data_IF_265494135542
#
_entry.id   IF_265494135542
#
_cell.length_a   1.000
_cell.length_b   1.000
_cell.length_c   1.000
_cell.angle_alpha   90.00
_cell.angle_beta   90.00
_cell.angle_gamma   90.00
#
_symmetry.space_group_name_H-M   'P 1'
#
loop_
_entity.id
_entity.type
_entity.pdbx_description
1 polymer ?
#
# COMPACT_ATOMS: atom_id res chain seq x y z
N UNK A 1 -21.59 0.45 1.65
CA UNK A 1 -21.68 0.54 2.98
C UNK A 1 -22.44 0.95 3.79
N UNK A 2 -22.44 0.01 5.20
CA UNK A 2 -23.38 0.95 5.87
C UNK A 2 -22.60 1.69 7.33
N UNK A 3 -22.84 2.74 8.22
CA UNK A 3 -22.35 3.26 8.96
C UNK A 3 -21.52 1.95 9.96
N UNK A 4 -20.33 2.26 10.10
CA UNK A 4 -19.02 0.91 11.02
C UNK A 4 -18.62 0.49 10.17
N UNK A 5 -19.14 -0.23 8.77
CA UNK A 5 -18.66 -1.15 8.19
C UNK A 5 -17.41 -1.27 7.57
N UNK A 6 -16.53 -2.21 7.66
CA UNK A 6 -15.79 -2.46 7.19
C UNK A 6 -15.41 -3.48 6.01
N UNK A 7 -15.07 -2.59 4.79
CA UNK A 7 -15.05 -3.46 3.22
C UNK A 7 -13.52 -3.73 2.91
N UNK A 8 -13.52 -5.21 2.68
CA UNK A 8 -11.93 -5.35 2.48
C UNK A 8 -12.89 -6.37 0.53
N UNK A 9 -12.48 -5.76 -0.34
CA UNK A 9 -12.52 -6.32 -1.26
C UNK A 9 -11.39 -6.06 -2.73
N UNK A 10 -11.32 -7.35 -3.18
CA UNK A 10 -10.59 -7.85 -4.54
C UNK A 10 -10.94 -7.34 -5.74
N UNK A 11 -11.10 -6.71 -6.57
CA UNK A 11 -11.20 -6.59 -7.85
C UNK A 11 -10.22 -6.92 -9.18
N UNK A 12 -10.35 -8.12 -9.66
CA UNK A 12 -9.66 -8.76 -10.83
C UNK A 12 -9.80 -8.17 -12.12
N UNK A 13 -9.07 -7.99 -12.85
CA UNK A 13 -8.74 -8.03 -14.32
C UNK A 13 -9.49 -6.17 -14.16
N UNK A 14 -8.69 -5.18 -13.66
CA UNK A 14 -8.68 -3.84 -13.88
C UNK A 14 -8.45 -3.21 -15.23
N UNK A 15 -9.32 -1.90 -15.66
CA UNK A 15 -9.06 -1.36 -16.67
C UNK A 15 -7.60 -1.08 -17.13
N UNK A 16 -6.72 -1.61 -17.30
CA UNK A 16 -5.04 -1.07 -17.38
C UNK A 16 -4.87 -0.55 -18.84
N UNK A 17 -4.07 0.14 -19.04
CA UNK A 17 -3.45 0.37 -20.48
C UNK A 17 -2.75 -0.86 -20.94
N UNK A 18 -3.52 -1.10 -21.94
CA UNK A 18 -2.57 -2.35 -22.94
C UNK A 18 -1.81 -2.07 -24.07
N UNK A 19 -0.91 -2.87 -24.32
CA UNK A 19 0.38 -3.03 -25.09
C UNK A 19 1.70 -2.71 -23.98
N UNK A 20 3.13 -3.07 -24.96
CA UNK A 20 3.79 -2.60 -24.63
C UNK A 20 4.29 -0.95 -23.48
N UNK A 21 3.74 -1.11 -22.22
CA UNK A 21 4.10 0.49 -21.67
C UNK A 21 4.63 0.56 -20.76
N UNK A 22 5.46 1.87 -20.53
CA UNK A 22 6.12 2.26 -19.08
C UNK A 22 4.99 2.85 -18.24
N UNK A 23 4.69 2.09 -17.31
CA UNK A 23 3.78 3.06 -16.59
C UNK A 23 4.55 4.30 -15.50
N UNK A 24 4.20 5.16 -15.50
CA UNK A 24 4.37 6.62 -14.91
C UNK A 24 4.20 7.00 -13.60
N UNK A 25 2.63 6.79 -13.37
CA UNK A 25 1.88 7.20 -12.20
C UNK A 25 0.84 6.00 -12.30
N UNK A 26 0.51 5.80 -10.73
CA UNK A 26 -0.68 5.50 -10.83
C UNK A 26 -1.55 6.12 -9.12
N UNK A 27 -2.22 6.63 -9.72
CA UNK A 27 -2.81 7.69 -8.28
C UNK A 27 -4.17 7.12 -8.02
N UNK A 28 -4.96 6.88 -6.68
CA UNK A 28 -6.17 6.61 -6.63
C UNK A 28 -6.99 7.31 -5.24
N UNK A 29 -8.21 6.87 -5.11
CA UNK A 29 -9.05 7.70 -3.88
C UNK A 29 -10.47 7.08 -4.14
N UNK A 30 -11.00 7.26 -2.98
CA UNK A 30 -12.32 6.79 -2.58
C UNK A 30 -13.35 7.99 -3.15
N UNK A 31 -14.82 7.59 -3.97
CA UNK A 31 -15.29 8.49 -4.45
C UNK A 31 -16.83 8.12 -4.07
N UNK A 32 -17.57 9.08 -4.08
CA UNK A 32 -19.27 8.52 -3.81
C UNK A 32 -19.93 8.06 -5.17
N UNK A 33 -21.21 8.29 -5.43
CA UNK A 33 -21.67 8.33 -6.43
C UNK A 33 -21.93 9.16 -7.50
N UNK A 34 -21.78 10.49 -7.20
CA UNK A 34 -21.62 11.57 -7.74
C UNK A 34 -20.23 11.77 -8.28
N UNK A 35 -19.64 11.55 -7.78
CA UNK A 35 -17.99 11.37 -7.82
C UNK A 35 -16.92 12.29 -7.52
N UNK A 36 -17.80 12.99 -5.93
CA UNK A 36 -16.71 13.72 -5.05
C UNK A 36 -15.81 13.04 -4.44
N UNK A 37 -15.07 13.67 -3.83
CA UNK A 37 -14.02 12.87 -2.79
C UNK A 37 -14.22 12.82 -1.63
N UNK A 38 -14.48 11.77 -1.19
CA UNK A 38 -14.73 11.26 0.61
C UNK A 38 -14.07 11.85 1.59
N UNK A 39 -14.52 12.38 2.43
CA UNK A 39 -13.42 12.63 3.67
C UNK A 39 -13.41 12.02 4.82
N UNK A 40 -11.81 11.68 5.21
CA UNK A 40 -10.95 10.60 5.41
C UNK A 40 -12.10 10.45 7.00
N UNK A 41 -12.63 11.56 7.84
CA UNK A 41 -13.48 11.43 8.57
C UNK A 41 -14.77 10.73 8.87
N UNK A 42 -15.59 10.61 7.22
CA UNK A 42 -16.29 9.25 7.14
C UNK A 42 -16.29 8.31 6.75
N UNK A 43 -15.21 7.98 5.63
CA UNK A 43 -14.71 6.97 5.16
C UNK A 43 -13.29 6.96 5.39
N UNK A 44 -12.52 6.02 6.13
CA UNK A 44 -10.86 6.27 5.94
C UNK A 44 -10.67 4.95 4.55
N UNK A 45 -10.03 5.27 3.85
CA UNK A 45 -9.48 4.23 2.76
C UNK A 45 -7.75 3.61 3.37
N UNK A 46 -8.17 2.58 4.25
CA UNK A 46 -7.54 2.55 5.09
C UNK A 46 -5.86 2.18 4.51
N UNK A 47 -6.15 1.19 3.21
CA UNK A 47 -4.90 1.00 1.85
C UNK A 47 -5.74 0.44 0.97
N UNK A 48 -5.26 0.76 -0.42
CA UNK A 48 -5.53 0.28 -1.50
C UNK A 48 -4.58 -0.02 -2.16
N UNK A 49 -3.99 -1.48 -2.78
CA UNK A 49 -2.72 -1.91 -3.94
C UNK A 49 -2.89 -2.05 -4.99
N UNK A 50 -2.36 -2.40 -6.05
CA UNK A 50 -2.49 -2.93 -7.34
C UNK A 50 -0.79 -4.20 -7.51
N UNK A 51 -1.80 -5.18 -7.76
CA UNK A 51 -1.06 -6.39 -8.03
C UNK A 51 -1.07 -6.66 -9.30
N UNK A 52 0.15 -6.85 -9.95
CA UNK A 52 -0.10 -7.63 -11.04
C UNK A 52 -0.11 -8.67 -11.24
N UNK A 53 -0.75 -9.34 -12.18
CA UNK A 53 -0.59 -11.11 -12.55
C UNK A 53 -0.47 -11.40 -13.98
N UNK A 54 -0.15 -12.68 -14.59
CA UNK A 54 -0.26 -12.96 -15.44
C UNK A 54 -1.52 -14.26 -15.51
N UNK A 55 -2.68 -14.35 -16.38
CA UNK A 55 -3.70 -15.61 -16.59
C UNK A 55 -3.07 -16.02 -17.58
N UNK A 56 -3.66 -17.30 -17.65
CA UNK A 56 -3.65 -18.59 -18.68
C UNK A 56 -5.05 -17.79 -19.51
N UNK A 57 -4.81 -17.71 -21.54
CA UNK A 57 -6.09 -17.40 -21.99
C UNK A 57 -7.45 -18.45 -22.12
N UNK A 58 -6.55 -19.65 -21.56
CA UNK A 58 -7.74 -20.69 -21.82
C UNK A 58 -8.36 -20.72 -20.19
N UNK A 59 -8.24 -20.58 -19.54
CA UNK A 59 -8.88 -20.43 -18.20
C UNK A 59 -10.32 -20.76 -17.96
N UNK A 60 -11.01 -21.46 -16.82
CA UNK A 60 -12.21 -21.51 -17.19
C UNK A 60 -12.63 -20.49 -15.95
N UNK A 61 -13.89 -20.26 -16.86
CA UNK A 61 -14.82 -19.26 -15.83
C UNK A 61 -15.49 -19.67 -14.60
N UNK A 62 -15.09 -21.25 -14.55
CA UNK A 62 -15.71 -21.78 -13.44
C UNK A 62 -14.41 -22.03 -12.38
N UNK A 63 -14.96 -21.72 -11.44
CA UNK A 63 -13.91 -21.84 -10.33
C UNK A 63 -13.12 -23.36 -9.64
N UNK A 64 -13.77 -24.30 -10.53
CA UNK A 64 -13.33 -25.65 -10.04
C UNK A 64 -12.92 -26.22 -11.04
N UNK A 65 -12.42 -25.89 -12.21
CA UNK A 65 -11.39 -25.93 -13.04
C UNK A 65 -10.20 -24.97 -13.43
N UNK A 66 -10.17 -24.46 -12.35
CA UNK A 66 -9.00 -23.42 -12.28
C UNK A 66 -7.73 -24.15 -11.65
N UNK A 67 -6.84 -24.62 -12.44
CA UNK A 67 -5.28 -24.93 -12.29
C UNK A 67 -4.18 -24.19 -11.72
N UNK A 68 -3.46 -24.34 -10.44
CA UNK A 68 -2.66 -23.34 -9.79
C UNK A 68 -1.83 -22.72 -10.99
N UNK A 69 -1.53 -23.35 -12.49
CA UNK A 69 -0.77 -22.58 -13.00
C UNK A 69 -1.72 -21.21 -14.16
N UNK A 70 -2.81 -21.62 -13.94
CA UNK A 70 -3.47 -20.65 -14.78
C UNK A 70 -3.71 -19.17 -14.60
N UNK A 71 -3.38 -19.08 -13.03
CA UNK A 71 -3.07 -17.00 -12.24
C UNK A 71 -2.01 -17.83 -11.00
N UNK A 72 -1.17 -16.80 -12.08
CA UNK A 72 0.17 -16.47 -11.62
C UNK A 72 0.24 -15.01 -10.72
N UNK A 73 0.28 -14.93 -9.96
CA UNK A 73 0.67 -12.99 -8.93
C UNK A 73 2.19 -12.84 -9.34
N UNK A 74 2.46 -11.45 -10.18
CA UNK A 74 3.32 -10.99 -10.30
C UNK A 74 3.77 -10.30 -9.38
N UNK A 75 4.78 -11.05 -8.23
CA UNK A 75 5.43 -9.71 -7.45
C UNK A 75 6.25 -8.35 -7.69
N UNK A 76 6.18 -7.85 -7.10
CA UNK A 76 7.37 -6.67 -7.17
C UNK A 76 8.75 -7.27 -6.72
N UNK A 77 9.76 -6.82 -7.21
CA UNK A 77 11.54 -7.53 -6.93
C UNK A 77 12.36 -7.07 -5.46
N UNK A 78 11.30 -6.69 -4.68
CA UNK A 78 11.73 -6.31 -3.08
C UNK A 78 11.70 -7.70 -2.30
N UNK A 79 12.78 -7.63 -0.81
CA UNK A 79 13.02 -8.52 -0.27
C UNK A 79 11.94 -9.19 0.63
N UNK A 80 11.17 -8.43 0.86
CA UNK A 80 9.58 -8.57 1.68
C UNK A 80 8.80 -9.58 0.90
N UNK A 81 9.10 -10.88 0.73
CA UNK A 81 8.41 -11.55 -0.63
C UNK A 81 7.49 -12.61 0.70
N UNK A 82 7.12 -12.21 1.66
CA UNK A 82 5.62 -13.10 2.49
C UNK A 82 4.52 -12.41 2.21
N UNK A 83 3.12 -13.37 2.76
CA UNK A 83 2.07 -13.61 2.22
C UNK A 83 1.31 -11.43 1.65
N UNK A 84 2.04 -10.07 2.29
CA UNK A 84 1.06 -9.56 2.71
C UNK A 84 1.36 -8.26 1.60
N UNK A 85 2.30 -7.97 0.88
CA UNK A 85 2.67 -7.54 -0.13
C UNK A 85 3.63 -7.45 -1.16
N UNK A 86 3.00 -8.16 -1.86
CA UNK A 86 3.16 -8.15 -3.52
C UNK A 86 2.90 -7.01 -4.41
N UNK A 87 2.79 -6.16 -3.84
CA UNK A 87 2.32 -5.19 -4.81
C UNK A 87 3.16 -4.02 -5.58
N UNK A 88 2.93 -3.53 -6.57
CA UNK A 88 3.66 -2.58 -7.36
C UNK A 88 2.99 -1.22 -6.81
N UNK A 89 2.20 -0.71 -6.43
CA UNK A 89 1.27 0.53 -6.04
C UNK A 89 0.68 0.42 -5.07
N UNK A 90 0.00 1.33 -4.26
CA UNK A 90 -0.78 1.10 -3.15
C UNK A 90 -0.21 2.14 -1.78
N UNK A 91 -1.28 2.96 -1.42
CA UNK A 91 -1.50 3.74 -0.15
C UNK A 91 -2.75 3.72 0.47
N UNK A 92 -2.90 4.32 1.99
CA UNK A 92 -4.01 5.01 2.50
C UNK A 92 -4.67 6.18 1.96
N UNK A 93 -4.44 7.04 2.82
CA UNK A 93 -5.84 8.01 2.98
C UNK A 93 -4.81 9.44 2.43
N UNK A 94 -3.24 9.07 2.53
CA UNK A 94 -2.41 9.55 2.29
C UNK A 94 -2.15 9.76 0.66
N UNK A 95 -2.60 8.92 -0.34
CA UNK A 95 -3.18 8.69 -1.53
C UNK A 95 -2.99 10.14 -2.30
N UNK A 96 -4.12 10.81 -1.95
CA UNK A 96 -4.35 12.46 -2.00
C UNK A 96 -3.37 13.49 -2.48
N UNK A 97 -2.35 13.36 -1.60
CA UNK A 97 -1.29 14.20 -1.31
C UNK A 97 -0.11 13.56 -1.46
N UNK A 98 -0.06 12.42 -2.22
CA UNK A 98 1.67 11.67 -2.33
C UNK A 98 1.69 11.50 -3.93
N UNK A 99 2.57 12.27 -4.17
CA UNK A 99 2.79 11.42 -6.00
C UNK A 99 3.28 10.22 -5.87
N UNK A 100 2.63 9.69 -7.08
CA UNK A 100 3.15 8.61 -7.73
C UNK A 100 4.29 8.87 -8.61
N UNK A 101 4.39 9.75 -8.87
CA UNK A 101 4.90 9.86 -10.34
C UNK A 101 6.37 9.27 -10.53
N UNK A 102 6.85 9.01 -11.85
CA UNK A 102 8.12 8.27 -11.74
C UNK A 102 9.06 9.59 -12.67
N UNK A 103 10.00 9.92 -12.68
CA UNK A 103 10.51 10.91 -13.28
C UNK A 103 11.14 10.35 -14.47
N UNK A 104 11.11 10.78 -15.95
CA UNK A 104 11.94 10.42 -16.86
C UNK A 104 12.92 10.48 -16.50
N UNK A 105 14.13 9.31 -17.66
CA UNK A 105 13.27 8.49 -18.86
C UNK A 105 12.62 7.43 -18.11
N UNK A 106 13.08 6.96 -16.37
CA UNK A 106 12.34 6.15 -15.73
C UNK A 106 10.96 5.61 -16.07
N UNK A 107 10.83 4.44 -15.45
CA UNK A 107 9.30 3.87 -15.67
C UNK A 107 9.41 2.25 -15.37
N UNK A 108 7.71 1.77 -14.90
CA UNK A 108 7.74 0.39 -14.81
C UNK A 108 7.10 -0.47 -16.28
N UNK A 109 7.81 -1.50 -16.68
CA UNK A 109 7.66 -1.78 -17.38
C UNK A 109 6.26 -2.85 -17.75
N UNK A 110 5.32 -2.96 -18.78
CA UNK A 110 4.40 -3.59 -18.52
C UNK A 110 4.12 -3.80 -19.81
N UNK A 111 3.66 -5.17 -20.47
CA UNK A 111 2.87 -5.75 -21.79
C UNK A 111 4.15 -6.53 -22.38
N UNK A 112 5.50 -6.72 -21.72
CA UNK A 112 6.49 -6.88 -22.55
C UNK A 112 6.61 -8.13 -22.85
N UNK A 113 6.71 -8.76 -24.48
CA UNK A 113 6.27 -9.77 -25.03
C UNK A 113 7.15 -10.87 -24.42
N UNK A 114 8.78 -10.62 -24.12
CA UNK A 114 9.85 -11.49 -23.91
C UNK A 114 9.19 -12.05 -22.26
N UNK A 115 8.60 -10.97 -21.81
CA UNK A 115 8.05 -11.47 -20.13
C UNK A 115 7.22 -12.25 -19.90
N UNK A 116 6.14 -12.21 -20.49
CA UNK A 116 4.69 -12.72 -20.61
C UNK A 116 4.60 -14.35 -21.75
N UNK A 117 4.40 -15.29 -20.83
CA UNK A 117 4.58 -16.67 -21.66
C UNK A 117 3.49 -16.62 -22.36
N UNK A 118 3.79 -17.60 -23.75
CA UNK A 118 3.18 -17.86 -24.99
C UNK A 118 1.74 -18.52 -24.08
N UNK A 119 0.48 -17.96 -24.70
CA UNK A 119 -1.02 -18.35 -23.95
C UNK A 119 -0.90 -17.51 -22.64
N UNK A 120 -0.58 -16.37 -21.83
CA UNK A 120 -0.99 -15.81 -20.98
C UNK A 120 -0.93 -14.26 -21.54
N UNK A 121 -2.19 -13.62 -20.67
CA UNK A 121 -2.09 -12.38 -20.68
C UNK A 121 -1.82 -11.90 -19.49
N UNK A 122 -0.87 -10.42 -19.33
CA UNK A 122 -0.98 -9.53 -18.17
C UNK A 122 -1.74 -8.92 -17.84
N UNK A 123 -2.43 -8.37 -16.79
CA UNK A 123 -3.36 -8.00 -15.75
C UNK A 123 -2.96 -7.68 -14.86
N UNK A 124 -4.19 -7.15 -14.03
CA UNK A 124 -4.25 -6.13 -12.55
C UNK A 124 -4.79 -6.04 -12.26
N UNK A 125 -5.10 -6.32 -10.89
CA UNK A 125 -5.53 -6.49 -9.54
C UNK A 125 -5.97 -5.36 -8.68
N UNK A 126 -6.53 -5.37 -8.03
CA UNK A 126 -7.00 -3.82 -7.07
C UNK A 126 -7.54 -5.02 -5.88
N UNK A 127 -6.85 -4.50 -4.68
CA UNK A 127 -7.18 -4.99 -3.23
C UNK A 127 -7.44 -3.23 -2.72
N UNK A 128 -9.01 -3.53 -2.08
CA UNK A 128 -9.35 -2.15 -1.54
C UNK A 128 -9.77 -2.46 -0.12
N UNK A 129 -9.41 -1.28 1.12
CA UNK A 129 -9.75 -1.73 2.43
C UNK A 129 -10.25 -0.40 2.84
N UNK A 130 -11.76 0.05 2.97
CA UNK A 130 -12.21 0.87 3.53
C UNK A 130 -12.88 0.99 4.62
N UNK A 131 -12.81 2.14 5.42
CA UNK A 131 -13.52 2.06 6.99
C UNK A 131 -14.48 2.49 7.24
N UNK A 132 -16.32 2.71 7.16
CA UNK A 132 -16.81 3.26 7.52
C UNK A 132 -16.62 3.85 8.42
N UNK A 133 -16.22 5.06 9.56
CA UNK A 133 -16.37 5.57 10.30
C UNK A 133 -17.55 7.15 11.37
N UNK A 134 -18.68 6.96 10.19
CA UNK A 134 -19.48 7.80 10.50
C UNK A 134 -20.44 6.79 11.73
N UNK A 135 -20.89 7.81 12.66
CA UNK A 135 -21.12 6.98 14.01
C UNK A 135 -20.17 6.06 14.62
N UNK A 136 -18.97 5.83 14.45
CA UNK A 136 -17.92 5.19 15.62
C UNK A 136 -18.03 5.77 16.54
N UNK A 137 -18.14 4.50 17.93
CA UNK A 137 -17.49 5.03 19.34
C UNK A 137 -16.29 5.68 19.36
N UNK A 138 -15.59 5.48 18.83
CA UNK A 138 -13.97 5.27 18.66
C UNK A 138 -13.17 5.70 17.46
N UNK A 139 -13.07 6.73 16.54
CA UNK A 139 -12.83 6.42 15.21
C UNK A 139 -11.56 6.35 15.02
N UNK A 140 -10.38 6.84 15.78
CA UNK A 140 -8.92 6.44 15.70
C UNK A 140 -8.84 4.84 16.18
N UNK A 141 -9.18 4.31 17.03
CA UNK A 141 -9.39 2.76 17.14
C UNK A 141 -10.26 1.87 15.98
N UNK A 142 -10.65 2.53 15.31
CA UNK A 142 -11.71 1.99 14.09
C UNK A 142 -10.99 1.97 13.20
N UNK A 143 -10.17 2.90 12.91
CA UNK A 143 -9.25 3.11 12.00
C UNK A 143 -7.52 2.82 11.98
N UNK A 144 -7.44 2.32 13.47
CA UNK A 144 -6.18 1.83 13.90
C UNK A 144 -6.61 0.03 13.90
N UNK A 145 -7.94 -0.78 13.69
CA UNK A 145 -7.83 -2.00 13.54
C UNK A 145 -7.74 -2.14 15.37
N UNK A 146 -8.27 -1.62 16.04
CA UNK A 146 -7.98 -2.16 17.73
C UNK A 146 -9.29 -2.89 17.65
N UNK A 147 -9.24 -4.41 17.90
CA UNK A 147 -9.85 -5.41 18.17
C UNK A 147 -10.99 -4.94 19.43
N UNK A 148 -10.65 -4.33 20.57
CA UNK A 148 -11.99 -3.89 21.46
C UNK A 148 -12.81 -2.90 20.75
N UNK A 149 -12.67 -2.16 19.42
CA UNK A 149 -13.39 -1.28 18.99
C UNK A 149 -14.36 -1.41 17.82
N UNK A 150 -13.98 -3.05 17.64
CA UNK A 150 -14.70 -3.51 16.40
C UNK A 150 -15.54 -4.73 16.84
N UNK A 151 -17.17 -4.51 16.46
CA UNK A 151 -17.60 -6.19 16.95
C UNK A 151 -17.20 -7.19 15.80
N UNK A 152 -16.39 -8.28 16.63
CA UNK A 152 -15.92 -9.52 15.93
C UNK A 152 -16.66 -10.69 16.88
N UNK A 153 -16.23 -11.62 16.23
CA UNK A 153 -17.12 -12.74 17.00
C UNK A 153 -16.87 -12.77 17.83
N UNK A 154 -17.52 -13.61 18.97
CA UNK A 154 -17.37 -14.30 19.74
C UNK A 154 -15.95 -14.94 19.91
N UNK A 155 -15.95 -15.72 19.37
CA UNK A 155 -15.21 -17.34 19.03
C UNK A 155 -13.67 -17.03 18.03
N UNK A 156 -13.75 -15.31 18.13
CA UNK A 156 -12.76 -14.76 17.42
C UNK A 156 -11.61 -15.33 17.79
N UNK A 157 -10.86 -15.37 18.88
CA UNK A 157 -9.72 -15.68 18.86
C UNK A 157 -9.04 -17.27 18.99
N UNK A 158 -10.40 -18.12 18.96
CA UNK A 158 -10.47 -19.48 19.18
C UNK A 158 -10.11 -19.96 17.62
N UNK A 159 -10.55 -19.15 16.20
CA UNK A 159 -10.50 -19.54 15.30
C UNK A 159 -9.92 -18.73 14.40
N UNK A 160 -9.43 -17.74 14.25
CA UNK A 160 -8.48 -17.14 13.58
C UNK A 160 -7.09 -17.09 14.17
N UNK A 161 -6.51 -17.56 13.10
CA UNK A 161 -4.76 -17.95 13.05
C UNK A 161 -4.28 -16.64 12.65
N UNK A 162 -2.67 -16.65 12.86
CA UNK A 162 -1.81 -15.62 12.15
C UNK A 162 -1.63 -15.88 11.22
N UNK A 163 -0.86 -15.09 10.30
CA UNK A 163 0.91 -15.45 9.25
C UNK A 163 1.77 -16.45 9.30
N UNK A 164 1.83 -17.10 10.60
CA UNK A 164 2.69 -18.19 10.77
C UNK A 164 1.34 -19.61 11.39
N UNK A 165 0.07 -19.35 10.82
CA UNK A 165 -0.77 -20.50 11.20
C UNK A 165 -1.02 -20.78 12.37
N UNK A 166 -0.59 -19.93 13.62
CA UNK A 166 -0.56 -19.95 15.35
C UNK A 166 -2.14 -19.40 15.52
N UNK A 167 -2.79 -20.22 16.55
CA UNK A 167 -4.07 -19.47 16.71
C UNK A 167 -3.63 -18.06 17.51
N UNK A 168 -4.48 -17.00 17.24
CA UNK A 168 -3.92 -15.89 17.45
C UNK A 168 -4.55 -15.96 18.91
N UNK A 169 -3.83 -15.37 20.33
CA UNK A 169 -3.76 -15.01 21.69
C UNK A 169 -4.70 -13.75 21.82
N UNK A 170 -5.15 -13.74 23.25
CA UNK A 170 -6.08 -12.89 23.79
C UNK A 170 -5.50 -11.76 24.19
N UNK A 171 -3.77 -12.08 23.40
CA UNK A 171 -2.57 -10.41 23.77
C UNK A 171 -3.17 -9.90 22.18
N UNK A 172 -3.37 -10.49 21.30
CA UNK A 172 -3.32 -9.53 19.98
C UNK A 172 -4.71 -8.53 20.29
N UNK A 173 -4.54 -7.28 20.44
CA UNK A 173 -4.80 -6.00 20.47
C UNK A 173 -5.40 -5.07 19.49
N UNK A 174 -4.91 -5.51 18.54
CA UNK A 174 -5.39 -4.81 16.84
C UNK A 174 -4.38 -5.22 15.95
N UNK A 175 -5.23 -4.49 14.88
CA UNK A 175 -4.41 -5.34 13.31
C UNK A 175 -5.56 -5.50 12.29
N UNK A 176 -4.41 -6.22 11.32
CA UNK A 176 -5.24 -6.80 10.42
C UNK A 176 -6.64 -7.97 10.64
N UNK A 177 -6.06 -9.04 11.74
CA UNK A 177 -7.28 -9.75 11.73
C UNK A 177 -8.23 -9.49 12.64
N UNK A 178 -8.28 -8.03 12.83
CA UNK A 178 -9.25 -7.56 14.04
C UNK A 178 -10.28 -6.36 12.67
N UNK A 179 -9.94 -6.48 11.35
CA UNK A 179 -10.04 -5.31 10.55
C UNK A 179 -10.71 -6.31 8.87
N UNK A 180 -11.50 -7.81 9.29
CA UNK A 180 -11.63 -8.47 8.21
C UNK A 180 -12.95 -7.87 7.23
N UNK A 181 -13.27 -8.61 6.51
CA UNK A 181 -14.55 -8.33 5.66
C UNK A 181 -15.69 -8.23 6.13
N UNK A 182 -16.93 -7.26 5.83
CA UNK A 182 -18.07 -7.33 6.56
C UNK A 182 -18.16 -7.30 8.50
N UNK A 183 -17.08 -6.96 9.55
CA UNK A 183 -17.04 -6.21 10.43
C UNK A 183 -17.34 -5.18 10.61
N UNK A 184 -17.70 -5.07 11.77
CA UNK A 184 -18.28 -3.48 11.97
C UNK A 184 -17.58 -2.86 13.21
N UNK A 185 -17.17 -1.70 12.92
CA UNK A 185 -16.82 -0.84 14.10
C UNK A 185 -18.13 -0.66 15.35
N UNK A 186 -17.87 -0.17 16.46
CA UNK A 186 -18.68 -0.48 17.62
C UNK A 186 -19.14 1.48 17.06
N UNK A 187 -20.48 1.39 17.10
CA UNK A 187 -21.32 2.51 16.97
C UNK A 187 -21.30 2.91 18.47
N UNK A 188 -21.82 4.48 18.66
CA UNK A 188 -22.20 5.44 19.55
C UNK A 188 -23.92 4.51 19.41
N UNK A 189 -24.73 4.43 20.89
CA UNK A 189 -25.95 4.24 20.61
C UNK A 189 -26.85 4.96 20.19
N UNK A 190 -27.78 4.38 20.02
CA UNK A 190 -28.96 4.81 18.83
C UNK A 190 -28.28 5.47 17.31
N UNK A 191 -26.97 5.36 17.07
CA UNK A 191 -26.42 6.15 15.66
C UNK A 191 -27.35 5.03 14.54
N UNK A 192 -27.98 5.89 13.93
CA UNK A 192 -28.22 5.04 12.29
C UNK A 192 -27.88 5.86 11.62
N UNK A 193 -27.60 5.57 10.25
CA UNK A 193 -27.22 6.29 9.04
C UNK A 193 -27.67 5.44 7.86
N UNK A 194 -27.54 6.47 6.25
CA UNK A 194 -27.81 5.56 5.18
C UNK A 194 -26.89 4.79 5.00
N UNK A 195 -27.24 3.66 3.92
CA UNK A 195 -26.28 2.93 3.44
C UNK A 195 -25.50 3.80 2.35
N UNK A 196 -24.46 3.67 1.56
CA UNK A 196 -23.77 4.19 0.58
C UNK A 196 -22.79 3.54 0.15
N UNK A 197 -23.07 3.75 -1.86
CA UNK A 197 -22.05 3.05 -2.63
C UNK A 197 -20.45 4.14 -2.73
N UNK A 198 -19.68 3.17 -2.53
CA UNK A 198 -18.29 3.83 -3.22
C UNK A 198 -17.93 3.10 -4.19
N UNK A 199 -16.91 4.17 -4.92
CA UNK A 199 -16.28 4.06 -5.90
C UNK A 199 -14.81 4.27 -5.24
N UNK A 200 -13.70 3.38 -6.10
CA UNK A 200 -12.06 3.80 -6.12
C UNK A 200 -12.14 4.83 -7.81
N UNK A 201 -11.78 5.80 -7.45
CA UNK A 201 -11.36 6.64 -8.50
C UNK A 201 -9.62 6.23 -9.06
N UNK A 202 -9.35 5.77 -9.92
CA UNK A 202 -7.93 5.41 -10.57
C UNK A 202 -7.67 6.50 -11.40
N UNK A 203 -6.33 6.88 -11.31
CA UNK A 203 -5.45 7.62 -12.93
C UNK A 203 -4.48 7.07 -13.09
N UNK A 204 -4.09 6.40 -14.25
CA UNK A 204 -2.79 5.89 -14.54
C UNK A 204 -2.51 7.07 -15.38
N UNK A 205 -0.92 7.08 -15.09
CA UNK A 205 -0.18 7.60 -16.30
C UNK A 205 1.08 7.11 -16.89
N UNK A 206 1.21 6.48 -18.47
CA UNK A 206 2.00 5.99 -18.94
C UNK A 206 2.27 6.07 -20.25
N UNK A 207 3.86 5.68 -20.90
CA UNK A 207 4.48 6.09 -22.05
C UNK A 207 4.44 4.62 -23.13
N UNK A 208 4.40 5.39 -24.23
CA UNK A 208 4.61 3.77 -25.07
C UNK A 208 6.26 2.94 -24.89
N UNK A 209 6.27 1.74 -24.75
CA UNK A 209 7.79 1.37 -24.37
C UNK A 209 8.55 1.17 -25.58
N UNK A 210 9.69 2.25 -25.34
CA UNK A 210 10.80 1.89 -26.41
C UNK A 210 12.29 1.99 -25.57
N UNK A 211 13.19 2.08 -26.62
CA UNK A 211 15.02 1.87 -26.26
C UNK A 211 15.11 2.91 -24.92
N UNK A 212 14.62 4.21 -24.78
CA UNK A 212 15.44 5.11 -24.21
C UNK A 212 14.28 5.28 -22.81
N UNK A 213 13.43 4.31 -22.76
CA UNK A 213 12.83 4.05 -21.05
C UNK A 213 13.41 2.83 -20.58
N UNK A 214 14.09 3.69 -18.69
CA UNK A 214 14.57 2.39 -18.33
C UNK A 214 14.11 1.60 -17.41
N UNK A 215 13.89 0.49 -17.21
CA UNK A 215 12.76 -0.09 -16.43
C UNK A 215 13.34 -0.04 -14.65
N UNK A 216 12.39 -0.07 -13.33
CA UNK A 216 12.34 0.46 -12.35
C UNK A 216 11.83 -0.28 -11.41
N UNK A 217 12.38 -1.22 -10.52
CA UNK A 217 12.21 -2.06 -9.45
C UNK A 217 11.44 -1.60 -8.52
N UNK A 218 10.80 -2.48 -7.65
CA UNK A 218 9.71 -2.04 -6.31
C UNK A 218 9.97 -3.19 -5.57
N UNK A 219 10.68 -2.10 -4.05
CA UNK A 219 11.07 -3.25 -3.14
C UNK A 219 10.34 -2.66 -2.04
N UNK A 220 10.38 -3.26 -0.32
CA UNK A 220 9.54 -3.13 0.40
C UNK A 220 10.38 -4.31 1.86
N UNK A 221 10.02 -4.47 2.93
CA UNK A 221 9.17 -3.66 4.15
C UNK A 221 9.76 -3.82 4.92
N UNK A 222 9.25 -3.87 6.35
CA UNK A 222 9.37 -3.69 8.07
C UNK A 222 8.83 -4.66 8.02
N UNK A 223 9.13 -5.49 9.04
CA UNK A 223 8.63 -6.38 10.18
C UNK A 223 8.58 -5.83 11.79
N UNK A 224 7.62 -5.58 12.50
CA UNK A 224 7.87 -4.93 13.84
C UNK A 224 8.44 -5.75 14.70
N UNK A 225 9.31 -4.62 15.75
CA UNK A 225 9.92 -4.58 17.56
C UNK A 225 10.13 -3.36 17.80
N UNK A 226 9.76 -3.41 19.06
CA UNK A 226 10.04 -2.34 20.07
C UNK A 226 11.26 -1.35 20.15
N UNK A 227 11.65 -0.46 21.41
CA UNK A 227 10.21 0.26 21.85
C UNK A 227 11.37 1.53 21.99
N UNK A 228 10.90 2.64 22.80
CA UNK A 228 11.47 3.93 23.06
C UNK A 228 10.69 5.09 23.42
N UNK A 229 10.91 6.34 23.99
CA UNK A 229 10.34 7.43 24.01
C UNK A 229 9.43 8.17 22.70
N UNK A 230 9.89 7.60 21.90
CA UNK A 230 9.05 7.71 20.50
C UNK A 230 9.47 6.44 20.33
N UNK A 231 7.96 6.12 19.55
CA UNK A 231 7.89 4.34 19.44
C UNK A 231 8.85 4.63 17.49
N UNK A 232 10.12 4.12 18.15
CA UNK A 232 10.91 4.10 16.97
C UNK A 232 11.03 2.54 16.33
N UNK A 233 10.69 2.52 15.28
CA UNK A 233 11.14 0.75 14.63
C UNK A 233 12.20 0.76 13.39
N UNK A 234 13.12 -0.01 13.93
CA UNK A 234 13.72 -0.43 12.51
C UNK A 234 13.80 -1.74 12.07
N UNK A 235 14.15 -2.04 10.78
CA UNK A 235 14.40 -3.03 10.39
C UNK A 235 15.76 -2.67 9.78
N UNK A 236 16.62 -3.46 9.18
CA UNK A 236 17.54 -3.99 8.29
C UNK A 236 17.22 -5.12 7.09
N UNK A 237 17.07 -4.64 5.92
CA UNK A 237 17.09 -5.25 4.02
C UNK A 237 18.13 -5.46 4.15
N UNK A 238 18.47 -6.66 3.51
CA UNK A 238 19.41 -7.36 3.03
C UNK A 238 18.78 -7.09 1.58
N UNK A 239 19.73 -6.03 0.77
CA UNK A 239 19.48 -6.14 -1.02
C UNK A 239 19.94 -7.04 -2.12
N UNK A 240 18.85 -8.03 -2.60
CA UNK A 240 19.89 -8.93 -3.32
C UNK A 240 20.28 -8.46 -4.63
N UNK A 241 20.04 -7.24 -5.15
CA UNK A 241 20.36 -6.60 -6.12
C UNK A 241 19.83 -4.94 -5.88
N UNK A 242 21.22 -4.44 -6.13
CA UNK A 242 20.82 -2.75 -5.81
C UNK A 242 20.65 -2.21 -6.96
N UNK A 243 21.24 -0.81 -6.95
CA UNK A 243 20.26 -0.15 -7.88
C UNK A 243 20.63 1.66 -8.07
N UNK A 244 20.71 1.99 -9.21
CA UNK A 244 20.43 3.57 -8.85
C UNK A 244 18.83 4.10 -7.99
N UNK A 245 18.89 5.09 -6.69
CA UNK A 245 17.50 5.25 -6.28
C UNK A 245 16.89 6.41 -7.24
N UNK A 246 15.46 5.79 -7.62
CA UNK A 246 14.96 7.10 -8.73
C UNK A 246 13.63 7.60 -7.83
N UNK A 247 12.94 7.09 -6.75
CA UNK A 247 12.24 7.56 -6.25
C UNK A 247 11.98 7.02 -4.52
N UNK A 248 11.54 7.66 -3.74
CA UNK A 248 11.39 7.30 -2.49
C UNK A 248 10.51 7.99 -1.83
N UNK A 249 9.15 6.98 -1.20
CA UNK A 249 8.45 7.61 -0.09
C UNK A 249 8.06 6.43 0.82
N UNK A 250 7.62 6.97 1.82
CA UNK A 250 6.92 5.66 2.73
C UNK A 250 4.88 6.12 2.94
N UNK A 251 4.12 4.63 3.19
CA UNK A 251 3.22 4.88 3.01
C UNK A 251 3.06 3.99 5.09
N UNK A 252 2.57 5.60 5.46
CA UNK A 252 2.26 5.63 6.68
C UNK A 252 1.58 6.01 7.59
N UNK A 253 0.75 5.63 8.86
CA UNK A 253 -0.84 5.97 9.39
C UNK A 253 -0.44 7.02 10.18
N UNK A 254 -1.73 7.33 10.77
CA UNK A 254 -2.00 8.70 11.45
C UNK A 254 -1.35 8.60 13.00
N UNK A 255 -0.16 9.64 12.83
CA UNK A 255 0.47 9.64 14.25
C UNK A 255 2.39 9.35 13.88
N UNK A 256 2.76 8.98 13.04
CA UNK A 256 3.87 9.24 12.03
C UNK A 256 4.54 10.95 11.93
N UNK A 257 5.48 10.63 12.38
CA UNK A 257 6.60 12.03 13.27
C UNK A 257 7.20 12.00 11.14
N UNK A 258 7.51 10.99 10.93
CA UNK A 258 8.83 10.33 9.89
C UNK A 258 9.01 9.38 9.42
N UNK A 259 9.43 8.99 8.26
CA UNK A 259 10.45 7.84 8.08
C UNK A 259 11.74 7.94 7.62
N UNK A 260 13.06 7.70 7.85
CA UNK A 260 13.95 7.74 7.12
C UNK A 260 14.28 6.24 6.44
N UNK A 261 14.76 5.63 5.25
CA UNK A 261 15.98 5.19 4.72
C UNK A 261 17.21 5.70 4.77
N UNK A 262 17.88 4.70 5.35
CA UNK A 262 19.43 4.74 5.23
C UNK A 262 20.12 3.64 4.78
N UNK A 263 21.28 3.94 4.29
CA UNK A 263 22.75 2.78 3.44
C UNK A 263 23.42 2.63 4.42
N UNK A 264 23.70 1.31 4.63
CA UNK A 264 24.78 0.35 5.58
C UNK A 264 25.90 1.39 5.96
N UNK A 265 26.34 2.23 5.42
CA UNK A 265 27.37 3.04 6.12
C UNK A 265 26.49 4.88 6.70
N UNK A 266 25.46 4.26 7.52
CA UNK A 266 24.82 5.60 7.96
C UNK A 266 24.10 6.81 7.04
N UNK A 267 24.48 6.52 5.66
CA UNK A 267 24.08 7.33 4.45
C UNK A 267 22.17 7.84 4.76
N UNK A 268 21.79 9.32 4.56
CA UNK A 268 20.23 9.07 4.42
C UNK A 268 20.05 8.93 3.00
N UNK A 269 19.54 8.09 2.74
CA UNK A 269 18.95 7.71 1.04
C UNK A 269 17.89 8.02 0.91
N UNK A 270 16.97 8.28 1.97
CA UNK A 270 15.51 9.25 1.34
C UNK A 270 14.65 9.28 3.11
N UNK A 271 14.53 10.83 3.83
CA UNK A 271 13.85 10.84 4.97
C UNK A 271 11.84 11.32 3.79
N UNK A 272 11.09 10.50 4.00
CA UNK A 272 9.65 10.91 4.59
C UNK A 272 8.90 11.48 5.36
N UNK A 273 8.14 12.41 5.41
CA UNK A 273 7.22 13.40 5.74
C UNK A 273 6.22 13.41 5.65
N UNK A 274 5.06 13.50 7.00
CA UNK A 274 3.89 13.72 6.41
C UNK A 274 3.40 14.72 6.35
N UNK A 275 2.52 15.25 5.66
CA UNK A 275 1.52 16.20 5.45
C UNK A 275 0.29 15.66 6.39
N UNK A 276 0.36 16.70 7.55
CA UNK A 276 -1.08 16.32 7.95
C UNK A 276 -2.06 17.71 6.88
N UNK A 277 -3.71 17.64 7.25
CA UNK A 277 -4.50 18.16 7.15
C UNK A 277 -5.11 19.10 8.35
N UNK A 278 -5.47 20.16 7.46
CA UNK A 278 -6.18 21.36 8.24
C UNK A 278 -7.04 22.03 8.98
N UNK A 279 -7.91 21.59 7.92
CA UNK A 279 -9.63 21.89 7.71
C UNK A 279 -10.45 20.83 7.50
N UNK A 280 -11.58 21.01 7.00
CA UNK A 280 -12.61 19.90 6.87
C UNK A 280 -13.40 19.23 5.17
N UNK A 281 -12.20 19.64 4.17
CA UNK A 281 -12.71 19.26 2.88
C UNK A 281 -11.75 17.94 2.79
N UNK A 282 -12.57 16.95 1.80
CA UNK A 282 -11.65 15.83 0.96
C UNK A 282 -10.77 16.30 0.76
N UNK A 283 -9.31 15.87 1.34
CA UNK A 283 -7.60 15.57 1.37
C UNK A 283 -7.14 17.14 2.07
N UNK A 284 -7.86 17.55 3.07
CA UNK A 284 -7.61 18.37 3.96
C UNK A 284 -8.21 18.25 5.35
N UNK A 285 -7.96 16.91 5.74
CA UNK A 285 -9.08 16.71 6.73
C UNK A 285 -8.45 16.83 8.04
N UNK A 286 -8.43 18.12 9.14
CA UNK A 286 -7.87 18.15 10.39
C UNK A 286 -7.42 17.06 10.91
N UNK A 287 -5.96 16.75 11.27
CA UNK A 287 -5.27 15.29 12.21
C UNK A 287 -5.37 13.93 11.36
N UNK A 288 -5.50 14.07 10.18
CA UNK A 288 -5.20 13.09 9.30
C UNK A 288 -3.96 13.35 8.26
N UNK A 289 -3.32 12.33 7.91
CA UNK A 289 -1.83 12.19 7.05
C UNK A 289 -2.95 12.08 5.86
N UNK A 290 -2.41 13.70 5.35
CA UNK A 290 -3.25 13.80 3.25
C UNK A 290 -2.34 13.35 2.39
N UNK A 291 -0.98 13.38 2.91
CA UNK A 291 -0.27 12.98 2.02
C UNK A 291 1.26 12.77 2.71
N UNK A 292 2.66 12.49 1.89
CA UNK A 292 3.82 12.07 2.36
C UNK A 292 5.13 12.47 1.35
N UNK A 293 5.74 13.50 1.91
CA UNK A 293 7.16 13.56 1.29
C UNK A 293 8.11 12.50 0.40
N UNK A 294 8.21 12.94 -0.63
CA UNK A 294 8.95 12.23 -1.59
C UNK A 294 9.86 12.61 -2.44
N UNK A 295 11.05 11.90 -2.10
CA UNK A 295 12.60 11.50 -2.60
C UNK A 295 12.42 11.92 -3.87
N UNK A 296 13.04 12.56 -4.56
CA UNK A 296 13.81 11.97 -6.33
C UNK A 296 15.42 12.97 -5.85
N UNK A 297 15.94 11.44 -5.85
CA UNK A 297 17.43 12.07 -6.09
C UNK A 297 17.76 11.91 -7.47
N UNK A 298 19.06 13.38 -7.34
CA UNK A 298 19.68 13.60 -9.00
C UNK A 298 19.61 11.71 -9.57
N UNK A 299 19.47 11.85 -10.54
CA UNK A 299 19.79 10.30 -11.17
C UNK A 299 21.23 10.34 -11.23
N UNK A 300 21.75 9.05 -10.34
CA UNK A 300 23.01 8.88 -10.35
C UNK A 300 23.94 9.24 -9.11
N UNK A 301 23.11 10.31 -8.03
CA UNK A 301 23.45 10.59 -7.11
C UNK A 301 23.75 9.71 -5.86
N UNK A 302 22.70 8.33 -5.82
CA UNK A 302 22.30 7.58 -4.94
C UNK A 302 22.77 6.28 -5.61
N UNK A 303 23.24 5.35 -5.38
CA UNK A 303 23.79 4.52 -5.91
C UNK A 303 23.58 3.34 -4.28
N UNK A 304 22.75 2.41 -4.30
CA UNK A 304 22.60 0.94 -3.81
C UNK A 304 23.47 -0.10 -4.18
N UNK A 305 24.07 -0.79 -3.54
CA UNK A 305 25.37 -1.86 -3.95
C UNK A 305 24.08 -3.27 -3.78
N UNK A 306 24.91 -4.41 -4.96
CA UNK A 306 24.22 -5.71 -4.33
C UNK A 306 25.18 -6.17 -3.26
N UNK A 307 24.03 -7.08 -2.29
CA UNK A 307 24.00 -6.91 -0.72
C UNK A 307 23.99 -6.13 0.00
N UNK A 308 23.76 -4.99 -0.48
CA UNK A 308 23.60 -3.43 0.87
C UNK A 308 22.85 -3.45 2.13
N UNK A 309 23.23 -3.82 2.59
CA UNK A 309 21.67 -3.64 4.04
C UNK A 309 21.52 -2.30 4.21
N UNK A 310 20.33 -1.84 3.40
CA UNK A 310 19.52 -0.46 3.76
C UNK A 310 18.59 -0.78 5.31
N UNK A 311 18.52 0.55 6.43
CA UNK A 311 17.84 0.32 7.52
C UNK A 311 17.05 1.41 6.97
N UNK A 312 15.50 0.88 7.71
CA UNK A 312 14.58 1.96 7.10
C UNK A 312 14.03 1.65 9.14
N UNK A 313 14.23 3.43 9.03
CA UNK A 313 13.39 3.87 10.55
C UNK A 313 12.33 4.38 10.85
N UNK A 314 11.42 3.79 10.85
CA UNK A 314 9.92 4.54 11.46
C UNK A 314 9.85 5.23 12.63
N UNK A 315 9.06 6.59 12.74
CA UNK A 315 8.86 7.25 14.18
C UNK A 315 7.36 7.69 13.75
N UNK A 316 6.89 6.92 15.28
CA UNK A 316 5.60 7.61 15.78
C UNK A 316 5.75 8.05 16.41
N UNK A 317 4.59 9.18 17.33
CA UNK A 317 4.05 10.01 18.44
C UNK A 317 3.59 9.15 19.51
N UNK A 318 4.39 9.22 20.72
CA UNK A 318 4.58 8.03 21.55
C UNK A 318 2.96 7.88 22.53
N UNK A 319 2.14 7.53 21.48
CA UNK A 319 0.04 6.77 21.94
C UNK A 319 0.54 5.47 21.33
N UNK A 320 -0.23 4.78 22.50
CA UNK A 320 -0.25 3.17 22.10
C UNK A 320 -1.06 3.38 20.72
N UNK A 321 -0.83 2.51 19.74
CA UNK A 321 -1.18 2.39 18.35
C UNK A 321 -1.48 0.62 18.18
N UNK A 322 -2.52 0.27 17.47
CA UNK A 322 -2.45 -1.21 16.83
C UNK A 322 -2.10 -1.26 15.36
N UNK A 323 -2.09 -0.40 14.82
CA UNK A 323 -1.80 0.18 12.83
C UNK A 323 -0.76 1.05 13.02
N UNK A 324 0.28 0.61 13.36
CA UNK A 324 1.49 1.60 12.83
C UNK A 324 2.03 0.49 11.83
N UNK A 325 2.36 1.19 10.48
CA UNK A 325 2.62 0.72 9.49
C UNK A 325 4.39 1.51 9.33
N UNK A 326 5.51 0.67 8.70
CA UNK A 326 6.46 0.60 8.24
C UNK A 326 7.18 0.52 6.92
N UNK A 327 5.97 1.12 5.98
CA UNK A 327 6.22 0.72 4.55
C UNK A 327 7.03 1.91 3.61
N UNK A 328 7.89 1.60 3.24
CA UNK A 328 8.82 2.47 2.19
C UNK A 328 8.90 1.54 0.87
N UNK A 329 8.34 2.92 0.04
CA UNK A 329 8.31 2.47 -1.55
C UNK A 329 9.89 3.06 -1.78
N UNK A 330 10.55 2.06 -2.69
CA UNK A 330 11.77 2.79 -3.68
C UNK A 330 11.40 1.70 -4.90
N UNK A 331 12.18 2.71 -5.55
CA UNK A 331 12.23 2.35 -7.40
C UNK A 331 13.68 3.08 -7.63
N UNK A 332 14.32 1.36 -8.22
CA UNK A 332 15.78 1.10 -8.45
C UNK A 332 15.53 1.04 -9.66
N UNK A 333 16.52 1.67 -10.32
CA UNK A 333 17.10 1.31 -11.67
C UNK A 333 18.87 0.77 -11.61
N UNK A 334 18.51 -0.50 -12.72
CA UNK A 334 19.73 -1.16 -12.95
C UNK A 334 20.96 -0.26 -13.46
N UNK A 335 20.94 0.84 -14.95
CA UNK A 335 21.22 1.31 -15.29
C UNK A 335 20.88 2.95 -15.53
N UNK A 336 21.75 3.81 -15.81
CA UNK A 336 21.19 5.35 -16.11
C UNK A 336 21.32 5.35 -17.65
N UNK A 337 20.35 6.45 -17.91
CA UNK A 337 20.04 6.49 -19.82
C UNK A 337 21.61 7.26 -20.00
N UNK A 338 21.85 6.68 -21.32
CA UNK A 338 23.46 7.49 -21.71
C UNK A 338 22.69 9.04 -22.27
N UNK A 339 21.77 9.27 -22.04
CA UNK A 339 21.89 10.75 -22.29
C UNK A 339 21.41 11.91 -21.71
N UNK A 340 22.36 12.56 -20.76
CA UNK A 340 21.97 13.60 -20.51
C UNK A 340 22.66 15.02 -21.81
#
# INVERSE_FOLDING_TARGET
>A
MRPGQIAAKTFMDIKFPKGHVGVKSFDAELIDQEGNSIPSYETYLHHWFAIKYIQNITMSVNPKFHHPEDLIFQRNEGTCNGYILPHYWGFGVESRGTTSNIPNPFAIEQGSPIKIPNGYEEKWLLNIMAIDTRGAKHKKGCTECRCNHINLPKDFYNVTKDMHNQPLTTDYKGGLFCCQDNVQCKLREGFQGPRRKLSLRYKISWVDWNKYQVPVKAEYTIPANGSGDFHVQTTHIPMKKGGYLIYGTSHMHSGVVNATLYGQDGRILCTSTPKYGIGKEAGNEKGYVIGMSVCYPEPGSIKIKDGEILTVESRYKNEFRTGVMGHFYIYLADKLSQRY
#
